data_IF_611761678873
#
_entry.id   IF_611761678873
#
_cell.length_a   1.000
_cell.length_b   1.000
_cell.length_c   1.000
_cell.angle_alpha   90.00
_cell.angle_beta   90.00
_cell.angle_gamma   90.00
#
_symmetry.space_group_name_H-M   'P 1'
#
loop_
_entity.id
_entity.type
_entity.pdbx_description
1 polymer ?
#
# COMPACT_ATOMS: atom_id res chain seq x y z
N UNK A 1 26.00 29.59 6.25
CA UNK A 1 26.77 28.45 6.01
C UNK A 1 26.36 27.18 6.96
N UNK A 2 27.26 27.29 8.08
CA UNK A 2 26.94 25.85 9.19
C UNK A 2 25.99 25.49 9.18
N UNK A 3 24.91 26.15 9.63
CA UNK A 3 23.65 25.97 10.15
C UNK A 3 22.72 24.86 8.86
N UNK A 4 23.49 25.58 7.41
CA UNK A 4 22.45 24.54 6.54
C UNK A 4 23.45 23.38 6.84
N UNK A 5 24.21 23.20 7.07
CA UNK A 5 25.45 21.97 6.78
C UNK A 5 24.91 20.88 7.73
N UNK A 6 24.35 21.64 9.15
CA UNK A 6 24.24 20.40 10.38
C UNK A 6 22.66 20.23 9.91
N UNK A 7 21.96 20.75 9.21
CA UNK A 7 20.48 20.36 8.96
C UNK A 7 20.30 19.19 7.32
N UNK A 8 21.48 18.22 6.85
CA UNK A 8 22.05 17.37 6.06
C UNK A 8 23.04 16.33 7.02
N UNK A 9 22.54 14.81 7.06
CA UNK A 9 22.86 14.19 7.64
C UNK A 9 23.22 13.24 5.98
N UNK A 10 25.04 12.89 6.10
CA UNK A 10 25.09 11.97 4.76
C UNK A 10 25.55 10.97 5.25
N UNK A 11 25.05 9.98 5.27
CA UNK A 11 25.27 8.41 5.57
C UNK A 11 25.97 7.47 4.25
N UNK A 12 26.32 6.40 4.47
CA UNK A 12 27.00 5.55 3.60
C UNK A 12 25.77 4.47 3.04
N UNK A 13 24.78 4.32 3.98
CA UNK A 13 23.67 3.28 3.29
C UNK A 13 22.58 3.93 3.88
N UNK A 14 21.04 3.87 3.34
CA UNK A 14 19.61 4.12 4.21
C UNK A 14 19.82 3.54 5.61
N UNK A 15 19.28 4.27 6.42
CA UNK A 15 18.35 3.25 7.86
C UNK A 15 17.08 3.27 8.08
N UNK A 16 16.34 2.69 8.59
CA UNK A 16 15.22 2.76 9.41
C UNK A 16 14.72 4.16 9.80
N UNK A 17 15.42 4.84 10.77
CA UNK A 17 15.37 5.78 11.50
C UNK A 17 15.21 6.95 11.05
N UNK A 18 16.01 6.95 10.11
CA UNK A 18 15.61 8.34 9.11
C UNK A 18 15.39 8.20 7.67
N UNK A 19 14.52 6.91 7.27
CA UNK A 19 13.96 6.60 6.06
C UNK A 19 12.55 5.83 5.94
N UNK A 20 11.29 6.47 6.57
CA UNK A 20 10.29 5.36 6.88
C UNK A 20 10.06 4.40 5.46
N UNK A 21 10.28 5.40 4.21
CA UNK A 21 10.33 4.26 2.64
C UNK A 21 11.12 3.07 2.70
N UNK A 22 12.05 3.08 3.81
CA UNK A 22 13.11 2.10 3.51
C UNK A 22 12.42 1.10 4.51
N UNK A 23 11.72 1.10 5.30
CA UNK A 23 10.74 -0.13 6.17
C UNK A 23 10.01 -0.82 5.38
N UNK A 24 9.08 0.28 4.76
CA UNK A 24 8.00 -0.15 3.67
C UNK A 24 8.87 -0.80 2.32
N UNK A 25 9.32 -0.73 1.71
CA UNK A 25 10.27 -1.51 1.05
C UNK A 25 10.59 -2.92 1.26
N UNK A 26 11.31 -2.81 2.34
CA UNK A 26 12.01 -4.13 3.22
C UNK A 26 10.91 -5.23 3.04
N UNK A 27 9.66 -4.71 3.75
CA UNK A 27 8.95 -5.20 4.46
C UNK A 27 8.06 -6.09 2.66
N UNK A 28 8.17 -5.25 2.22
CA UNK A 28 7.17 -5.47 0.96
C UNK A 28 8.18 -6.61 -0.01
N UNK A 29 9.77 -6.62 -0.07
CA UNK A 29 10.51 -7.22 -0.48
C UNK A 29 10.64 -8.86 0.30
N UNK A 30 10.27 -8.99 1.63
CA UNK A 30 10.02 -9.77 2.58
C UNK A 30 9.33 -10.86 2.03
N UNK A 31 7.71 -9.53 2.01
CA UNK A 31 6.66 -10.72 1.05
C UNK A 31 6.55 -11.37 -0.41
N UNK A 32 7.68 -10.26 -1.03
CA UNK A 32 7.76 -11.06 -2.64
C UNK A 32 8.36 -12.01 -2.51
N UNK A 33 9.69 -11.87 -1.82
CA UNK A 33 10.64 -13.52 -1.50
C UNK A 33 9.57 -14.63 -1.09
N UNK A 34 8.69 -14.32 -0.14
CA UNK A 34 7.71 -15.33 0.84
C UNK A 34 6.76 -16.05 -0.85
N UNK A 35 6.47 -15.01 -1.74
CA UNK A 35 5.89 -15.51 -2.22
C UNK A 35 6.35 -16.08 -3.81
N UNK A 36 7.31 -16.06 -3.51
CA UNK A 36 7.98 -16.88 -4.83
C UNK A 36 7.70 -18.09 -4.92
N UNK A 37 8.11 -18.60 -6.34
CA UNK A 37 7.54 -19.57 -6.82
C UNK A 37 8.35 -20.89 -5.78
N UNK A 38 9.51 -20.53 -5.07
CA UNK A 38 10.83 -21.40 -4.49
C UNK A 38 10.40 -21.27 -2.97
N UNK A 39 10.07 -20.66 -2.73
CA UNK A 39 9.40 -20.79 -1.31
C UNK A 39 8.16 -20.78 -0.94
N UNK A 40 7.47 -20.02 -1.70
CA UNK A 40 5.68 -20.35 -1.46
C UNK A 40 4.54 -20.54 -0.34
N UNK A 41 5.42 -19.24 0.50
CA UNK A 41 4.56 -19.02 1.49
C UNK A 41 3.94 -17.95 1.86
N UNK A 42 2.53 -18.11 1.36
CA UNK A 42 1.67 -16.92 1.33
C UNK A 42 1.26 -16.78 2.88
N UNK A 43 1.44 -17.15 4.15
CA UNK A 43 1.28 -16.72 5.54
C UNK A 43 2.03 -16.07 6.04
N UNK A 44 3.74 -15.65 5.90
CA UNK A 44 4.41 -14.63 5.96
C UNK A 44 3.53 -13.79 5.38
N UNK A 45 3.71 -13.61 3.68
CA UNK A 45 3.15 -12.27 2.85
C UNK A 45 1.80 -12.01 3.89
N UNK A 46 1.27 -12.52 4.27
CA UNK A 46 -0.14 -12.69 5.10
C UNK A 46 0.11 -11.59 6.26
N UNK A 47 1.00 -11.81 7.14
CA UNK A 47 1.63 -11.71 8.10
C UNK A 47 1.74 -10.06 8.23
N UNK A 48 3.32 -9.92 6.69
CA UNK A 48 3.81 -8.93 6.27
C UNK A 48 2.49 -7.92 5.91
N UNK A 49 1.21 -8.31 5.45
CA UNK A 49 0.22 -7.23 5.48
C UNK A 49 -0.29 -7.01 6.69
N UNK A 50 -0.67 -7.82 7.64
CA UNK A 50 -1.19 -7.23 8.86
C UNK A 50 0.06 -5.86 9.58
N UNK A 51 1.18 -6.28 9.38
CA UNK A 51 2.33 -5.42 10.17
C UNK A 51 1.58 -4.02 9.24
N UNK A 52 1.78 -3.98 7.89
CA UNK A 52 2.04 -2.63 6.88
C UNK A 52 0.66 -1.80 7.60
N UNK A 53 -0.58 -2.75 7.93
CA UNK A 53 -1.69 -2.37 8.29
C UNK A 53 -1.62 -1.29 9.36
N UNK A 54 -0.90 -1.92 10.79
CA UNK A 54 -0.75 -1.30 11.85
C UNK A 54 0.28 -0.13 11.59
N UNK A 55 1.31 0.05 10.83
CA UNK A 55 1.99 1.08 10.59
C UNK A 55 1.14 2.15 9.81
N UNK A 56 0.96 1.93 8.63
CA UNK A 56 -0.02 3.16 7.87
C UNK A 56 -1.17 3.57 9.22
N UNK A 57 -1.76 2.49 10.29
CA UNK A 57 -2.89 3.39 10.89
C UNK A 57 -2.08 4.14 12.21
N UNK A 58 -1.13 3.72 12.78
CA UNK A 58 -0.04 4.73 13.51
C UNK A 58 -0.22 5.89 13.09
N UNK A 59 0.26 6.09 11.55
CA UNK A 59 0.68 7.00 10.72
C UNK A 59 -0.73 7.86 10.39
N UNK A 60 -1.58 7.26 10.51
CA UNK A 60 -2.88 8.30 10.26
C UNK A 60 -3.28 8.92 11.69
N UNK A 61 -2.87 8.35 12.89
CA UNK A 61 -2.99 8.62 13.93
C UNK A 61 -1.87 9.58 14.85
N UNK A 62 -1.15 9.69 13.74
CA UNK A 62 -0.48 10.84 13.92
C UNK A 62 -0.59 12.34 14.18
N UNK A 63 -0.69 12.56 15.65
CA UNK A 63 -0.83 13.68 16.19
C UNK A 63 -0.91 15.12 15.06
N UNK A 64 -1.41 15.79 14.55
CA UNK A 64 -1.52 16.85 14.20
C UNK A 64 -0.62 18.20 15.36
N UNK A 65 -0.50 17.57 16.23
CA UNK A 65 -0.05 18.63 17.35
C UNK A 65 2.04 18.93 16.71
N UNK A 66 2.06 18.34 15.79
CA UNK A 66 3.48 18.56 14.74
C UNK A 66 3.51 19.65 14.58
N UNK A 67 2.17 20.53 13.58
CA UNK A 67 1.89 21.66 13.18
C UNK A 67 2.60 23.09 13.75
N UNK A 68 2.26 22.95 14.99
CA UNK A 68 3.03 23.60 16.31
C UNK A 68 4.23 23.80 16.64
N UNK A 69 4.87 22.66 16.37
CA UNK A 69 6.74 22.96 16.80
C UNK A 69 7.53 23.77 16.04
N UNK A 70 8.05 24.46 16.67
CA UNK A 70 9.04 25.69 16.54
C UNK A 70 9.94 24.62 15.10
N UNK A 71 10.45 25.34 13.85
CA UNK A 71 11.35 24.93 12.98
C UNK A 71 12.14 24.86 13.13
N UNK A 72 13.28 24.15 13.27
CA UNK A 72 14.72 23.95 13.77
C UNK A 72 15.41 24.62 12.48
N UNK A 73 14.98 24.52 11.14
CA UNK A 73 15.54 24.89 10.12
C UNK A 73 14.36 25.51 9.01
N UNK A 74 14.27 26.59 10.09
CA UNK A 74 13.47 27.66 9.02
C UNK A 74 13.82 28.16 6.85
N UNK A 75 15.45 27.81 6.61
CA UNK A 75 15.23 27.55 5.35
C UNK A 75 15.45 26.26 4.59
N UNK A 76 15.42 25.02 5.23
CA UNK A 76 15.26 24.30 4.35
C UNK A 76 13.83 23.67 4.24
N UNK A 77 13.57 23.41 3.09
CA UNK A 77 12.17 22.80 2.53
C UNK A 77 12.89 21.35 2.08
N UNK A 78 11.79 20.59 2.54
CA UNK A 78 11.70 18.97 1.81
C UNK A 78 10.58 18.94 1.80
N UNK A 79 10.57 18.28 0.54
CA UNK A 79 9.19 17.76 0.11
C UNK A 79 8.43 16.31 0.96
N UNK A 80 7.26 16.82 1.02
CA UNK A 80 6.55 16.04 2.28
C UNK A 80 6.48 14.32 1.51
N UNK A 81 6.21 13.51 2.56
CA UNK A 81 5.97 12.07 2.02
C UNK A 81 4.61 11.84 1.45
N UNK A 82 4.56 11.69 0.09
CA UNK A 82 3.25 11.18 -0.66
C UNK A 82 2.58 9.94 0.15
N UNK A 83 1.48 10.00 0.78
CA UNK A 83 0.52 8.39 0.85
C UNK A 83 0.63 7.80 -0.17
N UNK A 84 0.57 7.99 -1.42
CA UNK A 84 0.68 7.06 -2.55
C UNK A 84 1.76 6.91 -2.90
N UNK A 85 2.75 7.16 -2.81
CA UNK A 85 4.07 6.31 -2.84
C UNK A 85 4.63 5.61 -1.96
N UNK A 86 4.14 5.84 -0.33
CA UNK A 86 3.97 4.87 0.46
C UNK A 86 3.36 3.81 0.38
N UNK A 87 2.12 3.80 -0.26
CA UNK A 87 1.28 2.99 -0.71
C UNK A 87 2.05 1.63 -2.33
N UNK A 88 2.15 2.57 -2.97
CA UNK A 88 3.11 2.11 -4.18
C UNK A 88 4.06 1.37 -3.45
N UNK A 89 5.36 1.77 -2.70
CA UNK A 89 6.22 1.07 -2.03
C UNK A 89 5.90 -0.35 -1.13
N UNK A 90 4.62 0.01 -0.67
CA UNK A 90 4.14 -1.20 0.36
C UNK A 90 3.66 -2.14 -0.06
N UNK A 91 2.75 -2.05 -1.49
CA UNK A 91 1.70 -3.08 -1.86
C UNK A 91 1.85 -3.31 -3.40
N UNK A 92 2.58 -2.71 -3.97
CA UNK A 92 2.68 -2.98 -5.23
C UNK A 92 3.06 -4.75 -5.72
N UNK A 93 4.37 -5.01 -5.08
CA UNK A 93 5.15 -6.23 -5.07
C UNK A 93 4.07 -7.34 -4.59
N UNK A 94 3.75 -6.82 -3.61
CA UNK A 94 2.95 -7.87 -2.86
C UNK A 94 1.44 -8.39 -3.61
N UNK A 95 0.73 -7.49 -4.19
CA UNK A 95 -0.53 -7.38 -5.32
C UNK A 95 0.13 -8.13 -6.68
N UNK A 96 1.12 -7.71 -7.02
CA UNK A 96 1.94 -8.77 -8.04
C UNK A 96 1.78 -9.69 -8.15
N UNK A 97 3.26 -10.38 -6.95
CA UNK A 97 3.80 -11.86 -6.67
C UNK A 97 2.30 -12.58 -5.93
N UNK A 98 1.42 -12.09 -5.13
CA UNK A 98 0.52 -12.63 -4.81
C UNK A 98 -0.71 -12.51 -5.32
N UNK A 99 -0.80 -12.20 -6.53
CA UNK A 99 -1.82 -12.46 -7.68
C UNK A 99 -2.91 -13.75 -7.86
N UNK A 100 -1.73 -14.90 -7.87
CA UNK A 100 -2.90 -16.37 -8.35
C UNK A 100 -2.64 -17.00 -6.78
N UNK A 101 -2.51 -16.42 -5.39
CA UNK A 101 -3.06 -16.70 -4.22
C UNK A 101 -4.23 -15.99 -3.42
N UNK A 102 -5.18 -16.64 -3.54
CA UNK A 102 -6.59 -16.25 -3.31
C UNK A 102 -6.67 -15.78 -2.07
N UNK A 103 -6.09 -16.24 -0.77
CA UNK A 103 -5.73 -16.38 0.51
C UNK A 103 -4.79 -14.64 0.80
N UNK A 104 -4.09 -14.59 -0.10
CA UNK A 104 -3.28 -13.33 -0.45
C UNK A 104 -4.09 -12.29 -0.81
N UNK A 105 -4.78 -12.15 -2.22
CA UNK A 105 -5.62 -11.42 -2.48
C UNK A 105 -6.73 -10.73 -1.35
N UNK A 106 -7.38 -11.90 -0.69
CA UNK A 106 -8.45 -11.80 0.31
C UNK A 106 -7.98 -10.54 1.36
N UNK A 107 -6.58 -11.50 1.85
CA UNK A 107 -6.26 -10.81 3.10
C UNK A 107 -5.78 -9.06 2.14
N UNK A 108 -5.12 -8.94 1.68
CA UNK A 108 -5.09 -8.02 0.72
C UNK A 108 -6.00 -6.52 0.32
N UNK A 109 -7.12 -7.18 0.16
CA UNK A 109 -8.23 -6.16 0.14
C UNK A 109 -8.74 -5.92 0.99
N UNK A 110 -8.96 -6.89 1.96
CA UNK A 110 -9.22 -6.30 3.89
C UNK A 110 -8.55 -5.31 4.08
N UNK A 111 -7.07 -5.64 4.05
CA UNK A 111 -5.83 -4.54 4.72
C UNK A 111 -6.32 -3.34 3.53
N UNK A 112 -6.43 -3.50 2.55
CA UNK A 112 -6.86 -1.77 1.92
C UNK A 112 -8.30 -1.15 2.47
N UNK A 113 -9.08 -2.43 2.91
CA UNK A 113 -10.27 -1.59 3.28
C UNK A 113 -10.08 -0.85 4.59
N UNK A 114 -9.56 -1.91 5.63
CA UNK A 114 -9.36 -0.99 6.75
C UNK A 114 -8.27 0.36 6.65
N UNK A 115 -7.58 0.60 5.83
CA UNK A 115 -6.62 1.95 5.53
C UNK A 115 -7.64 2.74 5.00
N UNK A 116 -8.23 2.67 4.38
CA UNK A 116 -9.43 3.28 3.50
C UNK A 116 -10.80 3.78 4.77
N UNK A 117 -10.82 3.36 5.80
CA UNK A 117 -11.72 3.48 7.26
C UNK A 117 -11.22 3.79 8.35
N UNK A 118 -9.80 3.96 8.07
CA UNK A 118 -9.05 4.34 9.07
C UNK A 118 -8.04 6.01 8.92
N UNK A 119 -8.12 6.18 7.62
CA UNK A 119 -6.95 7.26 7.28
C UNK A 119 -7.88 8.24 6.54
N UNK A 120 -7.37 9.48 6.40
CA UNK A 120 -7.77 10.36 5.64
C UNK A 120 -8.39 10.34 4.16
N UNK A 121 -8.49 11.32 3.01
CA UNK A 121 -8.65 10.99 2.33
C UNK A 121 -7.97 10.80 1.20
N UNK A 122 -6.40 11.34 1.42
CA UNK A 122 -5.38 10.89 0.56
C UNK A 122 -5.06 9.46 0.83
N UNK A 123 -4.98 8.33 2.23
CA UNK A 123 -4.96 7.55 2.20
C UNK A 123 -6.18 6.41 1.80
N UNK A 124 -7.58 7.10 1.77
CA UNK A 124 -8.61 6.35 1.15
C UNK A 124 -8.77 6.30 -0.06
N UNK A 125 -8.47 7.40 -0.92
CA UNK A 125 -7.81 7.33 -2.63
C UNK A 125 -6.68 6.58 -2.92
N UNK A 126 -5.78 6.29 -2.25
CA UNK A 126 -4.38 5.39 -2.36
C UNK A 126 -5.13 4.09 -2.24
N UNK A 127 -5.55 3.29 -1.41
CA UNK A 127 -6.37 2.35 -0.53
C UNK A 127 -6.97 2.03 -2.02
N UNK A 128 -8.09 2.99 -2.46
CA UNK A 128 -8.89 2.84 -3.32
C UNK A 128 -8.44 2.47 -4.59
N UNK A 129 -7.40 2.95 -5.09
CA UNK A 129 -6.42 2.93 -6.07
C UNK A 129 -5.52 1.22 -6.15
N UNK A 130 -5.07 1.08 -4.95
CA UNK A 130 -4.66 -0.34 -5.14
C UNK A 130 -5.20 -1.40 -4.90
N UNK A 131 -6.25 -1.32 -4.20
CA UNK A 131 -7.45 -2.19 -4.56
C UNK A 131 -7.78 -2.88 -5.94
N UNK A 132 -8.01 -1.38 -6.45
CA UNK A 132 -8.77 -1.83 -8.14
C UNK A 132 -7.24 -2.28 -9.00
N UNK A 133 -6.15 -2.41 -8.88
CA UNK A 133 -4.87 -2.29 -9.33
C UNK A 133 -4.60 -4.28 -8.93
N UNK A 134 -4.85 -4.42 -7.60
CA UNK A 134 -4.63 -5.36 -7.24
C UNK A 134 -5.89 -6.77 -7.76
N UNK A 135 -7.24 -6.24 -7.73
CA UNK A 135 -8.39 -7.13 -8.13
C UNK A 135 -7.82 -7.19 -9.80
N UNK A 136 -7.43 -6.33 -10.38
CA UNK A 136 -6.73 -6.41 -11.98
C UNK A 136 -6.67 -7.58 -11.99
N UNK A 137 -5.00 -7.03 -11.36
CA UNK A 137 -4.07 -9.04 -11.88
C UNK A 137 -4.67 -9.98 -10.82
N UNK A 138 -5.38 -10.20 -9.92
CA UNK A 138 -6.37 -10.98 -9.15
C UNK A 138 -7.03 -11.87 -10.83
N UNK A 139 -7.81 -10.84 -11.77
CA UNK A 139 -8.97 -11.25 -12.21
C UNK A 139 -7.75 -11.96 -13.82
N UNK A 140 -6.50 -11.73 -13.75
CA UNK A 140 -5.33 -12.23 -14.94
C UNK A 140 -5.19 -13.47 -14.26
N UNK A 141 -5.11 -13.57 -13.22
CA UNK A 141 -4.67 -14.98 -12.52
C UNK A 141 -4.84 -15.95 -12.10
N UNK A 142 -6.18 -15.68 -11.63
CA UNK A 142 -7.04 -16.78 -11.11
C UNK A 142 -7.83 -17.40 -11.74
N UNK A 143 -8.20 -18.89 -11.98
CA UNK A 143 -8.90 -19.56 -12.74
C UNK A 143 -10.24 -19.91 -12.39
N UNK A 144 -10.28 -19.61 -11.25
CA UNK A 144 -11.23 -20.44 -10.44
C UNK A 144 -12.67 -19.16 -10.47
N UNK A 145 -13.81 -18.88 -11.24
CA UNK A 145 -14.73 -17.68 -10.98
C UNK A 145 -15.14 -17.06 -9.58
N UNK A 146 -15.31 -18.22 -8.78
CA UNK A 146 -16.07 -17.79 -7.28
C UNK A 146 -14.48 -17.15 -6.76
N UNK A 147 -13.26 -17.63 -6.59
CA UNK A 147 -12.17 -16.67 -6.42
C UNK A 147 -12.17 -15.77 -6.94
N UNK A 148 -12.49 -15.35 -8.34
CA UNK A 148 -12.54 -13.87 -8.81
C UNK A 148 -13.58 -13.04 -8.04
N UNK A 149 -14.71 -14.05 -8.21
CA UNK A 149 -15.74 -12.94 -7.43
C UNK A 149 -15.78 -12.56 -5.70
N UNK A 150 -14.97 -13.20 -5.43
CA UNK A 150 -14.77 -13.11 -3.55
C UNK A 150 -13.45 -11.85 -3.76
N UNK A 151 -12.84 -11.95 -4.26
CA UNK A 151 -11.70 -10.69 -4.79
C UNK A 151 -12.86 -9.33 -4.87
N UNK A 152 -13.50 -9.44 -6.08
CA UNK A 152 -14.22 -8.29 -6.48
C UNK A 152 -14.90 -7.80 -5.38
N UNK A 153 -15.95 -8.77 -4.88
CA UNK A 153 -17.12 -8.17 -4.19
C UNK A 153 -16.19 -7.31 -3.07
N UNK A 154 -14.56 -8.20 -2.22
CA UNK A 154 -14.25 -7.40 -1.17
C UNK A 154 -13.44 -5.78 -2.06
N UNK A 155 -12.93 -6.05 -3.09
CA UNK A 155 -12.98 -4.60 -3.57
C UNK A 155 -13.64 -3.61 -4.12
N UNK A 156 -14.47 -3.88 -4.10
CA UNK A 156 -15.94 -3.23 -3.94
C UNK A 156 -16.48 -2.68 -2.25
N UNK A 157 -16.20 -3.46 -1.65
CA UNK A 157 -16.37 -3.12 -0.09
C UNK A 157 -15.03 -1.65 0.30
N UNK A 158 -13.97 -1.75 -0.96
CA UNK A 158 -13.17 -0.53 -0.53
C UNK A 158 -13.61 0.34 -1.03
N UNK A 159 -14.12 0.69 -2.29
CA UNK A 159 -15.15 1.79 -2.99
C UNK A 159 -14.44 1.68 -4.37
N UNK A 160 -14.02 0.35 -4.70
CA UNK A 160 -13.75 -0.21 -6.30
C UNK A 160 -14.99 0.10 -7.08
N UNK A 161 -15.04 1.15 -7.97
CA UNK A 161 -16.31 0.96 -9.10
C UNK A 161 -16.90 -0.42 -9.75
N UNK A 162 -18.12 -0.57 -9.34
CA UNK A 162 -18.31 -2.00 -10.52
C UNK A 162 -17.34 -1.65 -12.14
N UNK A 163 -17.37 -2.73 -13.11
CA UNK A 163 -16.81 -2.55 -13.97
C UNK A 163 -18.53 -2.15 -14.37
N UNK A 164 -19.04 -1.53 -15.55
CA UNK A 164 -20.46 -1.18 -16.13
C UNK A 164 -19.56 -2.37 -17.51
N UNK A 165 -20.68 -3.25 -17.20
CA UNK A 165 -20.23 -4.36 -18.41
C UNK A 165 -21.12 -3.55 -19.44
N UNK A 166 -20.40 -2.87 -20.75
CA UNK A 166 -19.92 -2.29 -21.82
C UNK A 166 -21.01 -2.77 -22.45
N UNK A 167 -22.19 -3.79 -22.28
CA UNK A 167 -23.30 -4.37 -23.24
C UNK A 167 -24.95 -3.81 -23.73
N UNK A 168 -24.16 -2.22 -23.67
CA UNK A 168 -25.39 -1.60 -24.38
C UNK A 168 -24.85 -1.34 -26.05
N UNK A 169 -25.54 -2.01 -26.75
CA UNK A 169 -24.90 -2.55 -28.36
C UNK A 169 -26.57 -2.02 -28.76
N UNK A 170 -27.23 -0.94 -28.92
CA UNK A 170 -28.19 -0.76 -29.22
C UNK A 170 -27.63 -0.87 -30.47
N UNK A 171 -28.83 -1.88 -31.26
CA UNK A 171 -29.57 -1.69 -32.63
C UNK A 171 -29.95 -1.02 -32.76
N UNK A 172 -30.14 -0.09 -34.25
CA UNK A 172 -31.42 0.09 -34.88
C UNK A 172 -30.35 0.93 -36.05
#
# INVERSE_FOLDING_TARGET
AQRVVSAFTIGRDRIFDHDPRLGLIVLSEIAGRALSPGVNDPGTAIGVLGTLVRLFTLWAQRDENLAGQPVEFDRVVVPLLQVGDLFDDAFTAIARDGAGAVEVGVRLQKSLRSLASAGDDAMRVAAVKHAQHALARAEQALSLPHEVGTIRALAQSVGVPLATDGSSNTLR
#
